data_IF_262065000413
#
_entry.id   IF_262065000413
#
_cell.length_a   1.000
_cell.length_b   1.000
_cell.length_c   1.000
_cell.angle_alpha   90.00
_cell.angle_beta   90.00
_cell.angle_gamma   90.00
#
_symmetry.space_group_name_H-M   'P 1'
#
loop_
_entity.id
_entity.type
_entity.pdbx_description
1 polymer ?
#
# COMPACT_ATOMS: atom_id res chain seq x y z
N UNK A 1 22.66 -10.34 13.18
CA UNK A 1 21.58 -9.52 11.87
C UNK A 1 22.64 -9.06 11.17
N UNK A 2 23.07 -9.00 9.87
CA UNK A 2 23.80 -8.47 9.20
C UNK A 2 23.00 -8.24 8.22
N UNK A 3 22.36 -7.62 7.28
CA UNK A 3 21.91 -6.99 5.64
C UNK A 3 22.96 -6.92 5.01
N UNK A 4 23.51 -7.46 4.50
CA UNK A 4 23.65 -7.36 3.22
C UNK A 4 23.16 -6.91 2.00
N UNK A 5 23.56 -5.32 1.64
CA UNK A 5 22.23 -5.04 0.43
C UNK A 5 23.70 -4.39 -0.33
N UNK A 6 23.43 -5.55 -1.97
CA UNK A 6 24.38 -5.87 -3.06
C UNK A 6 24.38 -4.13 -3.81
N UNK A 7 25.14 -3.61 -4.16
CA UNK A 7 25.83 -2.89 -4.70
C UNK A 7 25.46 -2.71 -6.70
N UNK A 8 25.54 -2.85 -7.55
CA UNK A 8 25.42 -3.67 -8.57
C UNK A 8 26.72 -1.90 -9.32
N UNK A 9 27.39 -2.68 -9.61
CA UNK A 9 28.78 -2.05 -10.36
C UNK A 9 28.11 -1.80 -11.78
N UNK A 10 28.28 -0.38 -12.46
CA UNK A 10 28.33 -0.08 -13.91
C UNK A 10 29.70 0.85 -13.87
N UNK A 11 30.67 0.31 -14.13
CA UNK A 11 31.92 0.95 -15.07
C UNK A 11 31.65 1.02 -16.37
N UNK A 12 31.11 2.32 -17.31
CA UNK A 12 31.58 2.42 -18.57
C UNK A 12 32.19 3.63 -19.05
N UNK A 13 33.54 2.98 -19.02
CA UNK A 13 34.71 3.89 -19.85
C UNK A 13 34.45 3.79 -21.11
N UNK A 14 34.11 4.71 -21.63
CA UNK A 14 34.03 4.93 -23.43
C UNK A 14 34.71 6.01 -23.99
N UNK A 15 36.39 5.87 -24.33
CA UNK A 15 37.28 6.41 -24.74
C UNK A 15 36.89 6.80 -26.37
N UNK A 16 36.84 7.80 -26.74
CA UNK A 16 36.80 8.57 -28.08
C UNK A 16 37.91 9.40 -28.25
N UNK A 17 39.12 9.36 -28.62
CA UNK A 17 39.42 8.95 -30.26
C UNK A 17 39.64 10.51 -30.56
N UNK A 18 40.94 10.73 -31.40
CA UNK A 18 41.70 11.93 -31.73
C UNK A 18 40.86 11.92 -33.17
N UNK A 19 40.30 13.28 -33.15
CA UNK A 19 40.76 14.55 -34.62
C UNK A 19 40.61 13.42 -35.59
N UNK A 20 40.07 13.57 -36.62
CA UNK A 20 39.74 13.66 -38.11
C UNK A 20 39.14 14.94 -38.43
N UNK A 21 39.60 15.80 -39.22
CA UNK A 21 40.11 17.04 -39.59
C UNK A 21 39.41 16.82 -41.31
N UNK A 22 38.46 16.45 -41.53
CA UNK A 22 37.72 16.89 -42.93
C UNK A 22 35.99 16.74 -43.02
N UNK A 23 35.29 17.48 -43.35
CA UNK A 23 33.88 17.71 -43.51
C UNK A 23 33.46 18.84 -42.46
N UNK A 24 33.62 19.64 -41.98
CA UNK A 24 33.24 20.70 -41.77
C UNK A 24 32.99 21.78 -42.68
N UNK A 25 31.09 21.66 -43.71
CA UNK A 25 30.57 22.39 -44.67
C UNK A 25 29.41 22.03 -44.78
N UNK A 26 28.79 21.11 -44.55
CA UNK A 26 27.59 20.76 -44.67
C UNK A 26 26.33 20.31 -43.87
N UNK A 27 27.32 20.21 -42.35
CA UNK A 27 26.22 20.26 -41.43
C UNK A 27 25.73 21.28 -40.54
N UNK A 28 26.06 22.68 -40.99
CA UNK A 28 25.34 23.94 -40.33
C UNK A 28 23.97 24.55 -40.33
N UNK A 29 23.18 24.00 -41.55
CA UNK A 29 22.21 24.52 -41.83
C UNK A 29 21.00 23.37 -41.54
N UNK A 30 20.99 22.67 -40.70
CA UNK A 30 20.35 21.77 -40.26
C UNK A 30 20.20 21.34 -38.51
N UNK A 31 20.95 22.26 -37.67
CA UNK A 31 21.26 22.17 -36.63
C UNK A 31 20.32 22.97 -35.58
N UNK A 32 19.84 24.37 -36.34
CA UNK A 32 18.95 25.53 -36.04
C UNK A 32 17.62 24.60 -35.71
N UNK A 33 17.26 23.57 -36.14
CA UNK A 33 15.77 22.91 -36.07
C UNK A 33 15.65 21.91 -35.05
N UNK A 34 16.68 21.56 -33.71
CA UNK A 34 16.63 21.42 -33.10
C UNK A 34 17.28 22.08 -31.76
N UNK A 35 16.58 22.64 -30.93
CA UNK A 35 17.15 22.83 -29.73
C UNK A 35 18.28 21.76 -28.93
N UNK A 36 19.19 22.27 -29.23
CA UNK A 36 20.43 21.66 -28.17
C UNK A 36 19.94 21.13 -27.01
N UNK A 37 19.87 19.78 -26.36
CA UNK A 37 18.80 18.95 -25.13
C UNK A 37 19.66 20.12 -24.24
N UNK A 38 21.03 21.45 -24.16
CA UNK A 38 21.18 22.18 -23.32
C UNK A 38 20.04 23.01 -23.52
N UNK A 39 19.48 23.17 -24.32
CA UNK A 39 18.17 24.45 -24.33
C UNK A 39 16.92 23.64 -23.54
N UNK A 40 16.61 22.34 -24.33
CA UNK A 40 15.55 22.31 -23.39
C UNK A 40 15.54 22.15 -21.73
N UNK A 41 16.82 22.21 -20.85
CA UNK A 41 16.70 21.44 -20.06
C UNK A 41 17.63 22.82 -18.44
N UNK A 42 17.23 23.93 -19.77
CA UNK A 42 18.10 25.13 -18.63
C UNK A 42 16.89 25.42 -17.65
N UNK A 43 16.02 25.53 -17.22
CA UNK A 43 14.59 25.32 -16.77
C UNK A 43 14.80 24.65 -15.37
N UNK A 44 15.36 23.41 -15.61
CA UNK A 44 15.65 22.41 -14.81
C UNK A 44 16.89 22.51 -14.02
N UNK A 45 18.12 22.61 -14.86
CA UNK A 45 19.12 23.40 -14.29
C UNK A 45 19.25 24.65 -13.42
N UNK A 46 18.45 25.29 -13.59
CA UNK A 46 18.40 26.59 -12.88
C UNK A 46 17.38 26.40 -11.34
N UNK A 47 16.12 25.44 -11.35
CA UNK A 47 15.12 25.03 -10.96
C UNK A 47 15.85 24.24 -9.24
N UNK A 48 17.44 23.46 -9.82
CA UNK A 48 17.79 22.75 -8.59
C UNK A 48 18.17 23.31 -7.54
N UNK A 49 18.13 22.66 -6.63
CA UNK A 49 18.15 23.39 -5.16
C UNK A 49 20.03 23.36 -4.79
N UNK A 50 20.18 24.47 -5.12
CA UNK A 50 21.69 25.19 -5.03
C UNK A 50 22.31 23.92 -3.72
N UNK A 51 21.78 24.06 -2.93
CA UNK A 51 22.36 23.32 -1.41
C UNK A 51 21.58 22.58 -0.64
N UNK A 52 22.50 21.51 -0.38
CA UNK A 52 21.73 20.52 0.74
C UNK A 52 20.97 20.89 1.89
N UNK A 53 19.71 20.46 2.00
CA UNK A 53 19.02 21.12 3.11
C UNK A 53 19.63 20.72 4.46
N UNK A 54 20.11 21.74 5.24
CA UNK A 54 20.62 21.10 6.48
C UNK A 54 19.13 20.26 7.33
N UNK A 55 19.47 19.42 8.51
CA UNK A 55 19.12 18.99 9.00
C UNK A 55 17.82 19.23 10.36
N UNK A 56 18.21 20.98 10.69
CA UNK A 56 17.79 21.74 11.06
C UNK A 56 16.54 22.43 10.35
N UNK A 57 16.70 22.51 8.92
CA UNK A 57 15.75 23.06 8.14
C UNK A 57 14.87 22.02 7.40
N UNK A 58 15.05 21.06 6.83
CA UNK A 58 14.30 20.08 7.25
C UNK A 58 13.78 19.55 8.28
N UNK A 59 13.66 19.83 9.90
CA UNK A 59 12.81 18.84 10.72
C UNK A 59 12.46 20.25 10.82
N UNK A 60 12.24 21.77 11.06
CA UNK A 60 11.61 22.73 11.18
C UNK A 60 10.89 22.83 10.04
N UNK A 61 10.82 22.28 8.84
CA UNK A 61 9.61 21.98 7.81
C UNK A 61 8.75 20.67 8.01
N UNK A 62 9.24 19.63 8.46
CA UNK A 62 8.66 18.47 8.82
C UNK A 62 7.51 18.99 9.89
N UNK A 63 8.32 19.58 10.94
CA UNK A 63 7.62 19.37 12.21
C UNK A 63 7.04 20.60 12.59
N UNK A 64 7.20 21.69 12.43
CA UNK A 64 6.88 23.37 13.37
C UNK A 64 5.00 22.80 13.41
N UNK A 65 5.03 23.53 14.80
CA UNK A 65 3.72 22.92 15.73
C UNK A 65 2.47 23.51 15.39
N UNK A 66 2.20 24.65 14.25
CA UNK A 66 1.23 25.39 14.82
C UNK A 66 0.93 25.73 13.06
N UNK A 67 1.56 25.01 12.31
CA UNK A 67 1.22 25.50 10.32
C UNK A 67 0.93 24.24 9.50
N UNK A 68 1.18 22.97 10.05
CA UNK A 68 1.63 22.40 8.83
C UNK A 68 0.21 21.02 9.05
N UNK A 69 -0.39 20.43 7.85
CA UNK A 69 -0.94 19.86 7.75
C UNK A 69 -0.12 18.10 8.24
N UNK A 70 0.91 18.38 8.41
CA UNK A 70 1.64 16.70 8.76
C UNK A 70 1.45 16.68 9.91
N UNK A 71 1.52 17.28 10.84
CA UNK A 71 1.48 16.73 12.29
C UNK A 71 -0.13 16.42 12.52
N UNK A 72 -0.32 14.91 13.30
CA UNK A 72 -1.37 14.63 13.27
C UNK A 72 -2.06 15.27 14.68
N UNK A 73 -3.31 15.69 14.80
CA UNK A 73 -3.63 16.44 16.34
C UNK A 73 -4.27 15.37 16.95
N UNK A 74 -5.01 15.74 18.10
CA UNK A 74 -5.35 14.75 18.88
C UNK A 74 -6.67 14.78 18.34
N UNK A 75 -7.32 13.85 18.70
CA UNK A 75 -8.71 13.37 18.46
C UNK A 75 -10.15 13.39 19.72
N UNK A 76 -10.05 14.93 19.96
CA UNK A 76 -11.14 15.36 20.77
C UNK A 76 -12.59 15.31 20.85
N UNK A 77 -12.66 14.69 19.40
CA UNK A 77 -13.98 14.14 19.55
C UNK A 77 -14.40 12.71 19.54
N UNK A 78 -14.30 12.12 20.55
CA UNK A 78 -14.44 10.87 20.76
C UNK A 78 -15.21 10.99 22.22
N UNK A 79 -16.72 10.06 22.03
CA UNK A 79 -18.00 9.83 22.99
C UNK A 79 -18.06 8.36 23.30
N UNK A 80 -19.09 8.32 24.36
CA UNK A 80 -19.02 6.86 24.80
C UNK A 80 -20.45 6.10 23.45
N UNK A 81 -20.45 5.46 23.24
CA UNK A 81 -21.49 4.32 22.49
C UNK A 81 -22.31 4.62 23.38
N UNK A 82 -23.61 4.80 23.08
CA UNK A 82 -24.71 4.71 24.01
C UNK A 82 -25.42 3.07 24.19
N UNK A 83 -24.67 1.87 23.29
CA UNK A 83 -25.11 0.79 23.03
C UNK A 83 -24.09 -0.22 23.57
N UNK A 84 -22.75 -0.28 23.79
CA UNK A 84 -21.95 -0.90 24.36
C UNK A 84 -20.81 -0.03 25.26
N UNK A 85 -21.12 1.46 25.73
CA UNK A 85 -20.18 1.96 26.28
C UNK A 85 -18.88 1.89 26.13
N UNK A 86 -18.60 1.30 25.01
CA UNK A 86 -16.88 1.84 24.47
C UNK A 86 -16.55 3.07 23.38
N UNK A 87 -15.88 3.65 23.21
CA UNK A 87 -15.07 4.82 22.72
C UNK A 87 -15.79 4.71 20.97
N UNK A 88 -16.13 5.92 20.52
CA UNK A 88 -16.77 5.94 19.27
C UNK A 88 -16.15 7.27 18.85
N UNK A 89 -16.11 7.57 17.66
CA UNK A 89 -16.26 9.18 17.43
C UNK A 89 -17.47 9.62 16.94
N UNK A 90 -17.45 10.98 17.62
CA UNK A 90 -18.61 12.13 17.29
C UNK A 90 -19.54 11.90 16.54
N UNK A 91 -20.54 11.85 16.70
CA UNK A 91 -21.73 11.90 14.87
C UNK A 91 -21.38 10.91 14.10
N UNK A 92 -20.67 9.66 14.90
CA UNK A 92 -20.52 8.46 13.94
C UNK A 92 -21.33 7.13 15.02
N UNK A 93 -22.18 6.22 14.01
CA UNK A 93 -22.10 4.61 14.65
C UNK A 93 -20.87 3.97 15.09
N UNK A 94 -21.18 2.94 15.92
CA UNK A 94 -19.88 2.44 16.60
C UNK A 94 -19.83 1.19 15.32
N UNK A 95 -18.20 0.69 15.47
CA UNK A 95 -18.46 0.37 13.96
C UNK A 95 -18.29 -1.02 14.83
N UNK A 96 -18.64 -1.50 16.03
CA UNK A 96 -18.94 -3.11 16.61
C UNK A 96 -20.44 -3.65 16.42
N UNK A 97 -21.26 -2.16 16.89
CA UNK A 97 -22.52 -2.75 16.70
C UNK A 97 -22.94 -2.52 15.85
N UNK A 98 -22.75 -1.88 14.61
CA UNK A 98 -23.10 -1.69 13.19
C UNK A 98 -22.96 -3.40 12.58
N UNK A 99 -21.11 -3.47 13.21
CA UNK A 99 -20.71 -5.02 12.57
C UNK A 99 -21.52 -6.20 13.25
N UNK A 100 -21.92 -5.91 14.45
CA UNK A 100 -22.79 -6.93 14.92
C UNK A 100 -24.48 -7.48 14.07
N UNK A 101 -25.16 -6.08 14.12
CA UNK A 101 -26.19 -6.03 12.96
C UNK A 101 -25.91 -6.85 11.47
N UNK A 102 -25.00 -6.19 11.38
CA UNK A 102 -24.75 -6.45 10.27
C UNK A 102 -24.67 -8.51 9.73
N UNK A 103 -24.01 -9.02 11.09
CA UNK A 103 -23.49 -10.40 10.95
C UNK A 103 -25.21 -11.12 12.00
N UNK A 104 -26.14 -10.38 12.23
CA UNK A 104 -27.24 -11.02 12.71
C UNK A 104 -27.75 -11.12 11.18
N UNK A 105 -28.11 -9.93 10.32
CA UNK A 105 -28.58 -9.82 9.31
C UNK A 105 -28.36 -10.69 8.32
N UNK A 106 -27.10 -10.93 7.78
CA UNK A 106 -26.42 -11.79 7.45
C UNK A 106 -26.56 -13.58 8.01
N UNK A 107 -26.89 -14.16 9.03
CA UNK A 107 -27.33 -15.07 9.43
C UNK A 107 -28.95 -15.05 9.31
N UNK A 108 -29.84 -14.40 9.44
CA UNK A 108 -31.18 -13.93 8.73
C UNK A 108 -31.61 -14.72 7.58
N UNK A 109 -31.10 -13.89 6.71
CA UNK A 109 -30.86 -13.27 5.29
C UNK A 109 -30.46 -14.45 4.42
N UNK A 110 -29.34 -15.34 5.09
CA UNK A 110 -28.88 -16.54 4.40
C UNK A 110 -29.82 -17.59 4.29
N UNK A 111 -30.86 -17.62 3.32
CA UNK A 111 -31.42 -18.60 3.02
C UNK A 111 -31.19 -19.68 2.81
N UNK A 112 -30.98 -20.49 2.97
CA UNK A 112 -30.35 -22.07 2.36
C UNK A 112 -30.10 -22.15 0.74
N UNK A 113 -28.74 -21.35 0.39
CA UNK A 113 -28.57 -21.66 -1.16
C UNK A 113 -27.76 -23.02 -1.09
N UNK A 114 -28.79 -24.01 -0.87
CA UNK A 114 -28.05 -25.59 -0.75
C UNK A 114 -27.99 -26.06 -2.49
N UNK A 115 -27.34 -25.68 -3.25
CA UNK A 115 -26.90 -26.50 -4.80
C UNK A 115 -27.22 -27.53 -4.60
N UNK A 116 -28.19 -27.93 -6.11
CA UNK A 116 -28.68 -29.37 -6.15
C UNK A 116 -27.26 -30.66 -5.89
N UNK A 117 -26.11 -29.89 -6.41
CA UNK A 117 -24.74 -30.30 -6.42
C UNK A 117 -24.31 -30.65 -4.75
N UNK A 118 -24.53 -29.66 -4.28
CA UNK A 118 -24.20 -30.38 -2.36
C UNK A 118 -24.92 -31.06 -2.07
N UNK A 119 -26.42 -31.23 -2.42
CA UNK A 119 -26.80 -32.44 -2.02
C UNK A 119 -26.57 -33.73 -2.60
N UNK A 120 -25.87 -34.57 -3.35
CA UNK A 120 -25.45 -35.30 -4.25
C UNK A 120 -24.17 -35.43 -3.52
N UNK A 121 -23.26 -35.08 -3.46
CA UNK A 121 -21.93 -34.74 -2.37
C UNK A 121 -22.10 -35.53 -0.98
N UNK A 122 -23.39 -34.50 -0.49
CA UNK A 122 -23.43 -35.07 1.17
C UNK A 122 -23.98 -36.28 0.97
N UNK A 123 -24.72 -37.12 0.33
CA UNK A 123 -24.76 -38.80 0.25
C UNK A 123 -23.98 -39.26 -0.28
N UNK A 124 -23.05 -39.01 -0.95
CA UNK A 124 -22.20 -40.35 -1.36
C UNK A 124 -20.95 -40.93 0.12
N UNK A 125 -20.91 -41.59 -0.16
CA UNK A 125 -19.70 -42.64 0.70
C UNK A 125 -18.38 -42.06 0.90
N UNK A 126 -17.80 -42.30 1.95
CA UNK A 126 -16.52 -41.31 2.76
C UNK A 126 -15.48 -42.17 1.36
N UNK A 127 -15.91 -43.63 1.22
CA UNK A 127 -14.75 -44.23 0.13
C UNK A 127 -14.75 -43.55 -0.95
N UNK A 128 -15.90 -43.43 -1.69
CA UNK A 128 -16.25 -42.65 -3.10
C UNK A 128 -15.79 -41.20 -3.32
N UNK A 129 -15.95 -40.50 -2.35
CA UNK A 129 -15.97 -38.97 -1.74
C UNK A 129 -14.27 -38.63 -2.36
N UNK A 130 -12.95 -39.78 -1.71
CA UNK A 130 -11.31 -39.89 -1.38
C UNK A 130 -11.32 -40.73 -2.69
N UNK A 131 -12.13 -41.41 -3.54
CA UNK A 131 -11.57 -42.05 -4.84
C UNK A 131 -11.97 -40.68 -5.64
N UNK A 132 -12.80 -40.31 -5.95
CA UNK A 132 -13.27 -39.22 -6.54
C UNK A 132 -12.71 -38.00 -6.59
N UNK A 133 -12.43 -37.36 -5.34
CA UNK A 133 -11.42 -36.69 -4.69
C UNK A 133 -10.33 -36.44 -4.34
N UNK A 134 -9.41 -36.90 -4.64
CA UNK A 134 -7.96 -37.24 -3.99
C UNK A 134 -7.68 -35.32 -3.60
N UNK A 135 -6.91 -35.71 -2.40
CA UNK A 135 -5.98 -34.46 -1.85
C UNK A 135 -5.11 -34.03 -3.04
N UNK A 136 -4.75 -33.17 -2.82
CA UNK A 136 -3.54 -32.33 -3.89
C UNK A 136 -2.85 -31.97 -2.69
N UNK A 137 -1.51 -31.86 -2.91
CA UNK A 137 -0.14 -30.70 -2.70
C UNK A 137 -0.56 -29.49 -3.05
N UNK A 138 -0.79 -28.27 -1.88
CA UNK A 138 -0.71 -27.19 -2.28
C UNK A 138 0.26 -26.37 -2.65
N UNK A 139 0.94 -25.52 -3.86
CA UNK A 139 2.31 -24.82 -4.24
C UNK A 139 2.15 -23.79 -2.66
N UNK A 140 3.42 -23.22 -2.54
CA UNK A 140 4.00 -22.47 -1.75
C UNK A 140 3.08 -21.66 -1.81
N UNK A 141 2.73 -20.79 -2.68
CA UNK A 141 1.72 -19.28 -2.82
C UNK A 141 0.59 -19.73 -2.04
N UNK A 142 -0.28 -20.89 -2.93
CA UNK A 142 -1.30 -21.55 -2.46
C UNK A 142 -1.42 -21.33 -0.73
N UNK A 143 -0.58 -22.15 -0.11
CA UNK A 143 -0.24 -22.06 0.99
C UNK A 143 -0.42 -20.53 1.88
N UNK A 144 0.66 -19.63 1.01
CA UNK A 144 0.20 -18.47 1.85
C UNK A 144 -0.85 -17.69 2.04
N UNK A 145 -1.16 -17.76 0.84
CA UNK A 145 -2.65 -17.54 0.77
C UNK A 145 -4.22 -17.99 1.03
N UNK A 146 -4.02 -19.42 1.70
CA UNK A 146 -4.57 -19.40 2.85
C UNK A 146 -4.59 -19.03 3.89
N UNK A 147 -3.69 -18.85 4.20
CA UNK A 147 -3.10 -18.43 5.79
C UNK A 147 -3.49 -16.93 5.45
N UNK A 148 -4.97 -16.67 5.68
CA UNK A 148 -5.57 -15.25 5.53
C UNK A 148 -5.35 -14.31 6.78
N UNK A 149 -4.87 -15.14 8.14
CA UNK A 149 -4.83 -14.29 9.33
C UNK A 149 -3.16 -14.00 8.99
N UNK A 150 -2.30 -13.95 8.25
CA UNK A 150 -1.20 -13.17 8.04
C UNK A 150 -1.04 -12.12 7.23
N UNK A 151 -2.16 -11.96 6.54
CA UNK A 151 -1.80 -10.54 5.68
C UNK A 151 -3.30 -10.10 5.77
N UNK A 152 -4.32 -10.44 5.83
CA UNK A 152 -5.50 -9.97 6.34
C UNK A 152 -5.97 -9.25 7.96
N UNK A 153 -5.90 -7.84 8.05
CA UNK A 153 -6.03 -7.31 9.12
C UNK A 153 -7.71 -7.19 10.00
N UNK A 154 -8.19 -7.86 10.88
CA UNK A 154 -9.57 -7.94 11.63
C UNK A 154 -9.48 -6.74 12.08
N UNK A 155 -10.78 -5.85 12.58
CA UNK A 155 -11.51 -4.90 12.77
C UNK A 155 -11.00 -5.21 14.76
N UNK A 156 -9.98 -4.66 15.26
CA UNK A 156 -9.70 -4.55 16.58
C UNK A 156 -10.68 -3.45 17.37
N UNK A 157 -11.18 -4.37 18.79
CA UNK A 157 -12.34 -3.19 19.59
C UNK A 157 -11.49 -2.41 19.88
N UNK A 158 -12.66 -1.03 20.61
CA UNK A 158 -11.97 -0.03 20.78
C UNK A 158 -11.88 -0.04 22.74
N UNK A 159 -11.48 0.63 23.81
CA UNK A 159 -11.38 0.87 25.00
C UNK A 159 -12.74 1.21 25.53
N UNK A 160 -12.85 0.23 26.75
CA UNK A 160 -14.41 0.33 27.70
C UNK A 160 -13.82 2.28 28.17
N UNK A 161 -15.08 3.04 28.26
CA UNK A 161 -15.17 4.42 28.51
C UNK A 161 -14.94 4.41 30.13
N UNK A 162 -14.21 4.76 30.21
CA UNK A 162 -14.49 5.19 32.35
C UNK A 162 -15.78 5.32 32.71
N UNK A 163 -16.23 5.06 33.82
CA UNK A 163 -17.83 5.67 34.56
C UNK A 163 -16.84 6.61 35.46
N UNK A 164 -17.50 7.96 35.19
CA UNK A 164 -17.40 9.07 36.31
C UNK A 164 -17.66 8.42 37.53
N UNK A 165 -17.35 8.59 38.62
CA UNK A 165 -17.63 7.73 39.67
C UNK A 165 -18.30 8.83 40.78
#
# INVERSE_FOLDING_TARGET
MKYHLYLPEHTDTYRYSVMSLALRSIATELINVFPSLAELNIGMLLAAPKKKTSHQKKRQRLLADNANRNNVKFMNNLNKCPSCGHYKRMNTLCPFCVGQIRHIWKAHLAGKAESQADMLESTMSEVDKRVLYPGKVDTPYNRKLKDKDSYLKKRTKTLPVEREL
#
